data_IF_888051230190
#
_entry.id   IF_888051230190
#
_cell.length_a   1.000
_cell.length_b   1.000
_cell.length_c   1.000
_cell.angle_alpha   90.00
_cell.angle_beta   90.00
_cell.angle_gamma   90.00
#
_symmetry.space_group_name_H-M   'P 1'
#
loop_
_entity.id
_entity.type
_entity.pdbx_description
1 polymer ?
#
# COMPACT_ATOMS: atom_id res chain seq x y z
N UNK A 1 17.63 -11.79 -6.55
CA UNK A 1 17.25 -11.04 -5.72
C UNK A 1 16.45 -9.80 -5.95
N UNK A 2 15.16 -9.27 -5.55
CA UNK A 2 14.58 -8.33 -6.15
C UNK A 2 14.68 -7.57 -4.45
N UNK A 3 15.51 -6.70 -4.24
CA UNK A 3 15.42 -5.80 -3.20
C UNK A 3 13.89 -5.20 -3.02
N UNK A 4 13.70 -5.96 -2.00
CA UNK A 4 11.93 -5.28 -1.80
C UNK A 4 12.48 -3.79 -1.14
N UNK A 5 11.77 -3.16 -1.71
CA UNK A 5 11.26 -1.81 -1.62
C UNK A 5 10.46 -1.58 -0.27
N UNK A 6 10.87 -0.38 0.97
CA UNK A 6 10.38 -0.42 2.04
C UNK A 6 9.04 1.01 1.66
N UNK A 7 7.87 0.36 2.22
CA UNK A 7 6.68 0.71 2.20
C UNK A 7 6.80 2.41 2.38
N UNK A 8 8.00 3.16 2.83
CA UNK A 8 8.25 4.24 3.05
C UNK A 8 8.83 5.13 1.63
N UNK A 9 8.85 4.21 0.76
CA UNK A 9 9.26 4.70 -0.80
C UNK A 9 8.12 5.52 -1.27
N UNK A 10 6.95 4.89 -0.54
CA UNK A 10 5.60 5.40 -0.90
C UNK A 10 5.48 6.68 -1.01
N UNK A 11 6.05 7.55 -0.01
CA UNK A 11 6.18 8.98 0.11
C UNK A 11 6.35 9.72 -0.47
N UNK A 12 7.53 9.45 -1.83
CA UNK A 12 7.57 9.89 -2.83
C UNK A 12 6.14 9.81 -3.93
N UNK A 13 5.11 9.58 -3.53
CA UNK A 13 3.79 9.15 -4.38
C UNK A 13 2.76 9.49 -3.58
N UNK A 14 3.10 10.91 -2.62
CA UNK A 14 1.87 10.95 -1.60
C UNK A 14 1.58 10.34 -0.66
N UNK A 15 2.01 9.48 -0.23
CA UNK A 15 1.63 8.61 0.98
C UNK A 15 2.54 9.78 2.37
N UNK A 16 1.85 9.68 3.38
CA UNK A 16 2.61 10.31 4.68
C UNK A 16 2.79 9.41 5.81
N UNK A 17 3.93 9.57 6.78
CA UNK A 17 4.17 8.80 7.57
C UNK A 17 2.97 8.27 8.27
N UNK A 18 1.93 9.27 8.94
CA UNK A 18 1.02 8.81 9.35
C UNK A 18 -0.06 7.57 8.67
N UNK A 19 0.00 7.85 7.39
CA UNK A 19 -0.62 7.14 6.21
C UNK A 19 -0.16 5.66 6.33
N UNK A 20 1.57 5.43 6.16
CA UNK A 20 1.94 4.27 6.53
C UNK A 20 2.02 3.87 7.60
N UNK A 21 2.03 4.41 8.71
CA UNK A 21 2.32 3.76 9.75
C UNK A 21 1.41 2.51 10.49
N UNK A 22 -0.13 2.48 9.92
CA UNK A 22 -0.71 1.56 10.18
C UNK A 22 -0.50 -0.02 9.51
N UNK A 23 0.09 0.57 8.38
CA UNK A 23 0.86 -0.87 7.36
C UNK A 23 1.63 -1.69 8.01
N UNK A 24 2.82 -0.36 8.49
CA UNK A 24 3.87 -1.46 9.06
C UNK A 24 3.35 -2.24 10.31
N UNK A 25 2.48 -1.33 11.44
CA UNK A 25 2.14 -2.06 12.57
C UNK A 25 1.04 -3.57 11.90
N UNK A 26 0.70 -3.86 10.94
CA UNK A 26 0.15 -4.39 10.49
C UNK A 26 0.46 -5.68 9.71
N UNK A 27 2.38 -5.43 9.53
CA UNK A 27 3.31 -5.92 9.34
C UNK A 27 3.55 -6.14 7.30
N UNK A 28 2.84 -5.09 7.06
CA UNK A 28 2.91 -4.90 5.88
C UNK A 28 4.14 -4.06 5.65
N UNK A 29 5.23 -4.42 5.14
CA UNK A 29 6.29 -3.22 5.28
C UNK A 29 7.27 -3.06 4.02
N UNK A 30 6.67 -3.89 2.64
CA UNK A 30 7.30 -3.77 1.61
C UNK A 30 6.37 -2.83 0.32
N UNK A 31 6.61 -2.14 -0.26
CA UNK A 31 5.54 -1.83 -1.53
C UNK A 31 5.19 -2.95 -2.14
N UNK A 32 5.79 -3.95 -2.60
CA UNK A 32 5.37 -4.87 -3.60
C UNK A 32 4.59 -5.93 -2.66
N UNK A 33 4.40 -6.44 -1.26
CA UNK A 33 3.65 -6.34 -0.82
C UNK A 33 2.54 -5.66 -0.62
N UNK A 34 2.47 -4.13 -0.13
CA UNK A 34 1.25 -3.28 -0.29
C UNK A 34 0.33 -3.64 -1.99
N UNK A 35 1.84 -3.97 -2.79
CA UNK A 35 1.11 -3.55 -4.06
C UNK A 35 0.25 -4.97 -4.68
N UNK A 36 0.59 -6.29 -4.12
CA UNK A 36 -0.53 -7.35 -4.13
C UNK A 36 -1.75 -7.24 -2.96
N UNK A 37 -1.62 -6.73 -1.94
CA UNK A 37 -3.13 -6.63 -1.44
C UNK A 37 -3.52 -5.63 -2.03
N UNK A 38 -3.46 -4.73 -2.59
CA UNK A 38 -4.25 -3.21 -3.33
C UNK A 38 -4.76 -3.81 -4.72
N UNK A 39 -4.14 -4.87 -4.85
CA UNK A 39 -4.88 -6.54 -6.67
C UNK A 39 -5.82 -6.77 -5.38
N UNK A 40 -5.75 -7.77 -4.64
CA UNK A 40 -6.79 -8.27 -3.67
C UNK A 40 -7.90 -7.20 -3.24
N UNK A 41 -7.59 -6.07 -2.99
CA UNK A 41 -8.99 -5.16 -2.27
C UNK A 41 -9.75 -4.85 -3.59
N UNK A 42 -8.95 -4.76 -4.83
CA UNK A 42 -9.47 -4.33 -6.11
C UNK A 42 -10.47 -5.32 -6.64
N UNK A 43 -10.08 -6.80 -6.00
CA UNK A 43 -10.89 -7.78 -6.91
C UNK A 43 -11.73 -8.06 -5.76
N UNK A 44 -12.00 -7.85 -4.23
CA UNK A 44 -12.68 -7.65 -3.37
C UNK A 44 -12.13 -7.09 -2.05
N UNK A 45 -13.32 -5.39 -2.63
CA UNK A 45 -13.48 -4.61 -1.61
C UNK A 45 -13.59 -4.83 -0.53
N UNK A 46 -14.66 -5.70 0.17
CA UNK A 46 -15.39 -5.90 1.74
C UNK A 46 -14.55 -7.02 1.95
N UNK A 47 -13.72 -7.14 3.12
CA UNK A 47 -12.93 -8.43 3.43
C UNK A 47 -11.46 -8.25 3.30
N UNK A 48 -11.00 -7.27 2.54
CA UNK A 48 -9.78 -7.23 2.22
C UNK A 48 -8.79 -7.34 3.15
N UNK A 49 -7.66 -7.70 3.24
CA UNK A 49 -6.28 -7.36 4.28
C UNK A 49 -6.19 -6.40 4.54
N UNK A 50 -6.01 -5.12 3.67
CA UNK A 50 -6.10 -3.75 3.47
C UNK A 50 -7.46 -2.71 4.15
N UNK A 51 -7.97 -3.53 4.10
CA UNK A 51 -9.73 -3.32 5.00
C UNK A 51 -9.96 -4.18 6.13
N UNK A 52 -8.85 -4.68 6.74
CA UNK A 52 -8.86 -5.17 8.16
C UNK A 52 -7.83 -4.48 8.76
N UNK A 53 -7.08 -3.69 7.70
CA UNK A 53 -6.19 -3.12 8.49
C UNK A 53 -6.62 -2.26 9.30
N UNK A 54 -6.15 -2.07 10.93
CA UNK A 54 -6.90 -1.07 11.93
C UNK A 54 -6.43 0.47 12.20
N UNK A 55 -7.32 1.06 11.50
CA UNK A 55 -7.31 2.83 10.85
C UNK A 55 -6.97 2.37 9.06
N UNK A 56 -7.14 1.50 8.58
CA UNK A 56 -7.48 1.73 6.93
C UNK A 56 -8.92 2.15 6.42
N UNK A 57 -9.43 3.31 6.91
CA UNK A 57 -10.80 4.04 6.56
C UNK A 57 -10.58 3.99 4.95
N UNK A 58 -11.51 3.89 3.94
CA UNK A 58 -11.93 4.07 2.90
C UNK A 58 -10.82 5.40 2.09
N UNK A 59 -10.68 6.59 2.77
CA UNK A 59 -10.32 7.51 2.01
C UNK A 59 -8.41 7.15 2.39
N UNK A 60 -8.36 6.42 3.12
CA UNK A 60 -6.74 6.31 3.00
C UNK A 60 -6.16 4.63 2.37
N UNK A 61 -7.43 3.78 2.11
CA UNK A 61 -6.98 2.81 1.39
C UNK A 61 -7.14 3.17 -0.38
N UNK A 62 -8.16 4.16 -0.36
CA UNK A 62 -7.81 4.99 -1.98
C UNK A 62 -6.73 5.96 -2.03
N UNK A 63 -6.13 6.64 -0.69
CA UNK A 63 -4.37 7.07 -1.16
C UNK A 63 -3.45 6.01 -1.61
N UNK A 64 -3.58 4.74 -0.51
CA UNK A 64 -2.29 3.83 -0.75
C UNK A 64 -3.17 3.29 -2.00
N UNK A 65 -3.95 2.95 -2.56
CA UNK A 65 -3.98 2.31 -3.81
C UNK A 65 -3.30 3.36 -4.67
N UNK A 66 -3.26 4.74 -4.82
CA UNK A 66 -2.80 5.68 -5.81
C UNK A 66 -1.46 5.51 -5.89
N UNK A 67 -1.03 5.85 -4.93
CA UNK A 67 -0.05 5.52 -4.46
C UNK A 67 0.62 4.58 -4.76
N UNK A 68 0.22 2.93 -4.85
CA UNK A 68 0.71 2.28 -5.30
C UNK A 68 0.80 1.45 -6.51
N UNK A 69 -0.22 2.31 -7.39
CA UNK A 69 -0.08 2.29 -9.02
C UNK A 69 1.20 3.88 -9.33
N UNK A 70 0.98 4.75 -8.77
CA UNK A 70 1.86 5.55 -8.87
C UNK A 70 3.52 4.70 -9.12
N UNK A 71 3.84 3.71 -7.69
CA UNK A 71 4.90 3.56 -7.69
C UNK A 71 5.18 2.34 -9.04
N UNK A 72 4.19 1.12 -8.82
CA UNK A 72 4.04 0.47 -10.37
C UNK A 72 4.54 1.08 -11.47
N UNK A 73 4.11 2.64 -11.73
CA UNK A 73 3.93 2.83 -13.17
C UNK A 73 5.34 3.74 -13.37
N UNK A 74 5.71 4.11 -12.26
CA UNK A 74 7.82 4.38 -12.32
C UNK A 74 8.54 3.51 -12.75
N UNK A 75 8.12 2.43 -12.32
CA UNK A 75 9.54 0.80 -12.43
C UNK A 75 9.55 0.69 -13.55
N UNK A 76 10.58 0.54 -14.18
CA UNK A 76 11.58 0.28 -15.70
C UNK A 76 10.95 -1.43 -15.67
N UNK A 77 10.42 -1.43 -16.44
CA UNK A 77 10.27 -3.22 -16.55
C UNK A 77 11.95 -4.03 -17.04
#
# INVERSE_FOLDING_TARGET
>A
MTTATDVQALHEYGLTFHQTAPLRRAGITTTEQLAELVDEHRATPTGSQLSDVSGMGAQRIAAVCAAAEAWRAARPT
#
